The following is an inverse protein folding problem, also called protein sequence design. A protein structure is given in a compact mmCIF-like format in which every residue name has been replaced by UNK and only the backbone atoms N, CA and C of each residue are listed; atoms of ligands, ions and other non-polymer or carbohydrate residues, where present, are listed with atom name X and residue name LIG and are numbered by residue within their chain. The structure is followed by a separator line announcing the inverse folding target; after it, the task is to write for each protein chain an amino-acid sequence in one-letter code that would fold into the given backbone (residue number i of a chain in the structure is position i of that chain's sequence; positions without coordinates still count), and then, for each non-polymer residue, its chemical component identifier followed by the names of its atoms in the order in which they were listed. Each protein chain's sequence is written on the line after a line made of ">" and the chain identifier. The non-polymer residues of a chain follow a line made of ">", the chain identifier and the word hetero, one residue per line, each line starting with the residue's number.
data_IF_179725855461
#
_entry.id   IF_179725855461
#
_cell.length_a   1.000
_cell.length_b   1.000
_cell.length_c   1.000
_cell.angle_alpha   90.00
_cell.angle_beta   90.00
_cell.angle_gamma   90.00
#
_symmetry.space_group_name_H-M   'P 1'
#
loop_
_entity.id
_entity.type
_entity.pdbx_description
1 polymer ?
#
# COMPACT_ATOMS: atom_id res chain seq x y z
N UNK A 1 -7.44 -21.08 -16.04
CA UNK A 1 -6.22 -19.56 -16.16
C UNK A 1 -5.99 -18.97 -15.11
N UNK A 2 -6.84 -18.57 -13.72
CA UNK A 2 -6.28 -18.37 -12.77
C UNK A 2 -4.67 -19.14 -11.97
N UNK A 3 -5.20 -20.33 -11.88
CA UNK A 3 -4.51 -21.25 -11.27
C UNK A 3 -3.02 -21.56 -11.29
N UNK A 4 -2.81 -21.03 -12.93
CA UNK A 4 -1.40 -20.96 -13.88
C UNK A 4 -0.99 -20.11 -13.15
N UNK A 5 -1.12 -18.78 -13.17
CA UNK A 5 -1.14 -17.54 -13.20
C UNK A 5 -0.45 -17.44 -11.39
N UNK A 6 -1.19 -18.15 -10.57
CA UNK A 6 -0.82 -18.32 -9.12
C UNK A 6 0.22 -19.02 -9.06
N UNK A 7 0.37 -20.50 -9.43
CA UNK A 7 1.51 -20.83 -9.36
C UNK A 7 3.13 -19.80 -9.66
N UNK A 8 2.94 -19.87 -10.90
CA UNK A 8 4.29 -18.73 -11.46
C UNK A 8 4.36 -18.16 -10.26
N UNK A 9 3.32 -16.82 -9.72
CA UNK A 9 3.62 -16.06 -9.13
C UNK A 9 4.17 -17.08 -7.41
N UNK A 10 3.78 -17.97 -6.95
CA UNK A 10 4.88 -18.50 -5.87
C UNK A 10 5.78 -19.00 -6.00
N UNK A 11 6.64 -19.15 -7.64
CA UNK A 11 7.66 -19.52 -8.00
C UNK A 11 8.84 -18.27 -7.81
N UNK A 12 8.53 -17.17 -8.49
CA UNK A 12 9.01 -16.10 -9.07
C UNK A 12 9.00 -15.11 -7.39
N UNK A 13 8.15 -15.06 -6.56
CA UNK A 13 7.99 -14.04 -5.33
C UNK A 13 9.27 -14.27 -4.65
N UNK A 14 9.88 -15.60 -4.44
CA UNK A 14 11.16 -15.82 -3.33
C UNK A 14 12.21 -14.56 -3.98
N UNK A 15 12.24 -14.66 -5.26
CA UNK A 15 13.55 -14.28 -6.17
C UNK A 15 13.32 -12.30 -5.98
N UNK A 16 12.12 -11.90 -5.64
CA UNK A 16 12.17 -10.58 -4.73
C UNK A 16 13.03 -10.41 -3.84
N UNK A 17 12.96 -11.14 -3.08
CA UNK A 17 13.68 -11.15 -1.32
C UNK A 17 14.81 -10.40 -1.78
N UNK A 18 15.49 -11.33 -3.07
CA UNK A 18 16.98 -10.75 -3.30
C UNK A 18 17.87 -9.23 -3.63
N UNK A 19 16.32 -8.99 -4.33
CA UNK A 19 16.17 -7.77 -5.02
C UNK A 19 16.15 -6.33 -3.77
N UNK A 20 15.93 -7.10 -2.67
CA UNK A 20 15.84 -6.08 -1.68
C UNK A 20 17.51 -5.55 -1.01
N UNK A 21 18.08 -5.92 -1.54
CA UNK A 21 19.48 -6.00 -1.78
C UNK A 21 19.81 -4.35 -2.58
N UNK A 22 18.57 -4.46 -3.72
CA UNK A 22 18.50 -3.68 -4.55
C UNK A 22 17.21 -2.38 -4.83
N UNK A 23 17.18 -1.80 -3.71
CA UNK A 23 15.60 -1.19 -3.35
C UNK A 23 15.25 -0.86 -4.58
N UNK A 24 16.43 0.02 -5.62
CA UNK A 24 15.50 0.79 -6.69
C UNK A 24 15.25 -0.46 -7.94
N UNK A 25 15.93 -1.09 -7.90
CA UNK A 25 15.48 -2.34 -8.62
C UNK A 25 13.86 -3.62 -8.51
N UNK A 26 14.06 -3.11 -7.37
CA UNK A 26 12.64 -3.79 -6.70
C UNK A 26 11.47 -2.66 -7.04
N UNK A 27 11.73 -1.72 -6.85
CA UNK A 27 10.92 -0.43 -6.90
C UNK A 27 10.14 -0.53 -8.36
N UNK A 28 11.18 -0.78 -9.16
CA UNK A 28 10.79 -0.55 -10.80
C UNK A 28 10.29 -2.00 -11.04
N UNK A 29 10.67 -3.09 -10.41
CA UNK A 29 9.70 -4.66 -10.86
C UNK A 29 8.26 -4.30 -10.00
N UNK A 30 7.71 -3.29 -8.93
CA UNK A 30 6.77 -3.66 -8.98
C UNK A 30 5.78 -2.03 -8.65
N UNK A 31 6.52 -1.26 -8.91
CA UNK A 31 5.51 -0.01 -9.15
C UNK A 31 5.46 0.24 -10.38
N UNK A 32 4.56 0.91 -11.14
CA UNK A 32 4.46 1.31 -12.47
C UNK A 32 5.08 2.81 -13.09
N UNK A 33 5.99 2.04 -13.63
CA UNK A 33 7.28 3.15 -14.41
C UNK A 33 7.13 3.28 -15.82
N UNK A 34 7.58 4.46 -16.20
CA UNK A 34 7.92 4.98 -17.43
C UNK A 34 9.12 4.06 -18.47
N UNK A 35 9.26 3.01 -17.70
CA UNK A 35 10.78 2.61 -18.39
C UNK A 35 10.40 1.17 -18.63
N UNK A 36 8.83 0.64 -18.25
CA UNK A 36 8.11 -0.22 -18.94
C UNK A 36 9.16 -1.85 -18.11
N UNK A 37 9.86 -2.07 -17.30
CA UNK A 37 10.65 -3.07 -16.51
C UNK A 37 9.79 -3.28 -15.69
N UNK A 38 8.36 -3.33 -15.47
CA UNK A 38 7.43 -3.55 -13.91
C UNK A 38 6.23 -4.61 -14.19
N UNK A 39 6.87 -5.74 -14.38
CA UNK A 39 6.46 -7.08 -14.58
C UNK A 39 5.26 -7.54 -13.28
N UNK A 40 5.49 -6.88 -12.56
CA UNK A 40 5.18 -7.22 -10.80
C UNK A 40 3.31 -5.98 -10.81
N UNK A 41 3.49 -4.66 -11.67
CA UNK A 41 2.62 -3.71 -11.23
C UNK A 41 1.54 -3.84 -10.82
N UNK A 42 1.08 -4.87 -11.53
CA UNK A 42 -0.61 -4.68 -11.56
C UNK A 42 -1.13 -6.65 -11.30
N UNK A 43 -0.01 -7.20 -10.48
CA UNK A 43 -0.04 -8.25 -10.37
C UNK A 43 0.35 -8.46 -8.62
N UNK A 44 -0.84 -9.75 -8.25
CA UNK A 44 -0.72 -9.30 -6.16
C UNK A 44 0.84 -10.28 -6.22
N UNK A 45 1.61 -10.29 -6.18
CA UNK A 45 3.21 -10.89 -6.72
C UNK A 45 3.56 -11.13 -4.62
N UNK A 46 3.18 -9.78 -3.89
CA UNK A 46 3.41 -9.95 -2.47
C UNK A 46 2.91 -10.31 -1.39
N UNK A 47 1.34 -10.99 -1.74
CA UNK A 47 0.87 -11.58 -1.23
C UNK A 47 1.01 -13.65 -0.92
N UNK A 48 2.29 -13.69 -1.90
CA UNK A 48 2.91 -15.00 -1.85
C UNK A 48 4.02 -14.73 -1.28
N UNK A 49 4.75 -13.78 -0.19
CA UNK A 49 5.97 -13.62 0.39
C UNK A 49 5.51 -13.58 1.53
N UNK A 50 6.50 -14.34 2.76
CA UNK A 50 6.01 -14.82 4.05
C UNK A 50 6.25 -13.39 4.55
N UNK A 51 5.72 -12.57 5.24
CA UNK A 51 6.35 -11.36 5.79
C UNK A 51 7.37 -11.07 6.68
N UNK A 52 7.05 -12.18 7.41
CA UNK A 52 8.27 -12.13 8.59
C UNK A 52 9.54 -12.33 7.69
N UNK A 53 9.41 -13.31 6.58
CA UNK A 53 10.75 -13.33 5.87
C UNK A 53 11.15 -11.87 5.12
N UNK A 54 10.02 -11.14 4.52
CA UNK A 54 10.33 -10.14 3.99
C UNK A 54 10.71 -9.25 4.76
N UNK A 55 9.95 -9.30 6.04
CA UNK A 55 10.72 -8.07 7.05
C UNK A 55 12.39 -8.25 7.59
N UNK A 56 12.64 -9.69 7.99
CA UNK A 56 14.01 -10.16 8.02
C UNK A 56 14.56 -9.51 7.26
N UNK A 57 14.94 -9.84 5.76
CA UNK A 57 15.38 -9.44 4.72
C UNK A 57 15.44 -7.79 3.98
N UNK A 58 14.72 -7.18 4.41
CA UNK A 58 14.50 -5.60 4.57
C UNK A 58 15.49 -5.25 5.24
N UNK A 59 15.11 -5.58 6.80
CA UNK A 59 16.08 -5.26 8.17
C UNK A 59 17.75 -5.53 7.81
N UNK A 60 17.86 -6.38 6.96
CA UNK A 60 19.55 -7.16 6.69
C UNK A 60 19.54 -6.45 5.44
N UNK A 61 19.54 -6.13 4.68
CA UNK A 61 19.65 -5.05 3.40
C UNK A 61 20.27 -3.71 3.64
N UNK A 62 21.07 -2.98 2.44
CA UNK A 62 21.40 -1.95 2.82
C UNK A 62 20.79 -0.87 2.98
N UNK A 63 20.97 -0.13 3.92
CA UNK A 63 20.17 1.44 3.98
C UNK A 63 20.21 2.56 3.13
N UNK A 64 20.84 2.20 2.15
CA UNK A 64 20.97 3.64 0.75
C UNK A 64 19.28 2.14 0.08
N UNK A 65 18.97 1.22 0.10
CA UNK A 65 18.15 1.38 -0.04
C UNK A 65 16.42 1.13 0.53
N UNK A 66 16.65 1.11 1.39
CA UNK A 66 15.37 1.37 2.37
C UNK A 66 14.42 2.16 2.23
N UNK A 67 14.90 3.71 1.97
CA UNK A 67 13.70 4.44 0.75
C UNK A 67 13.05 3.77 -0.01
N UNK A 68 13.65 2.99 -0.95
CA UNK A 68 13.28 2.31 -2.71
C UNK A 68 12.28 1.83 -1.82
N UNK A 69 12.36 0.92 -1.12
CA UNK A 69 11.32 -0.40 -0.25
C UNK A 69 10.12 -0.11 0.10
N UNK A 70 10.68 1.19 1.14
CA UNK A 70 9.30 2.03 1.84
C UNK A 70 8.06 2.72 0.92
N UNK A 71 9.00 3.11 -0.02
CA UNK A 71 8.37 3.71 -1.26
C UNK A 71 6.97 3.11 -2.04
N UNK A 72 8.06 1.79 -2.60
CA UNK A 72 7.58 0.82 -3.14
C UNK A 72 6.20 0.52 -2.85
N UNK A 73 6.13 -0.14 -1.33
CA UNK A 73 4.81 -0.59 -0.44
C UNK A 73 4.01 0.80 -0.41
N UNK A 74 4.69 1.67 -0.24
CA UNK A 74 3.61 3.41 -0.11
C UNK A 74 2.89 3.33 -1.75
N UNK A 75 3.37 3.49 -2.48
CA UNK A 75 2.73 4.20 -3.88
C UNK A 75 1.74 2.81 -4.04
N UNK A 76 2.25 1.62 -3.79
CA UNK A 76 1.61 -0.14 -4.77
C UNK A 76 0.55 0.17 -3.67
N UNK A 77 0.14 0.48 -2.71
CA UNK A 77 -0.80 0.11 -1.78
C UNK A 77 -1.37 1.59 -1.59
N UNK A 78 -1.21 2.75 -2.48
CA UNK A 78 -2.04 4.08 -2.47
C UNK A 78 -2.93 3.52 -3.08
N UNK A 79 -4.36 3.96 -2.31
CA UNK A 79 -5.87 3.94 -2.73
C UNK A 79 -5.86 4.23 -4.14
N UNK A 80 -5.14 5.41 -4.78
CA UNK A 80 -5.62 5.66 -5.77
C UNK A 80 -4.96 4.70 -7.11
N UNK A 81 -4.06 4.32 -7.13
CA UNK A 81 -3.57 2.58 -7.65
C UNK A 81 -3.77 1.70 -7.55
N UNK A 82 -4.87 1.51 -6.44
CA UNK A 82 -5.65 0.26 -6.03
C UNK A 82 -6.15 -0.37 -6.75
N UNK A 83 -6.17 -1.92 -7.84
CA UNK A 83 -7.17 -2.67 -8.28
C UNK A 83 -7.48 -3.47 -7.60
N UNK A 84 -9.08 -4.13 -8.16
CA UNK A 84 -9.42 -5.69 -7.59
C UNK A 84 -7.98 -6.46 -7.10
N UNK A 85 -7.35 -6.77 -8.15
CA UNK A 85 -6.11 -7.68 -8.19
C UNK A 85 -5.30 -7.31 -6.69
N UNK A 86 -4.65 -5.88 -6.39
CA UNK A 86 -3.88 -5.83 -5.59
C UNK A 86 -4.38 -5.60 -3.83
N UNK A 87 -6.07 -5.52 -4.23
CA UNK A 87 -6.61 -5.89 -2.37
C UNK A 87 -6.20 -6.99 -2.12
N UNK A 88 -5.78 -8.20 -2.38
CA UNK A 88 -5.29 -9.31 -1.43
C UNK A 88 -3.85 -8.96 -1.09
N UNK A 89 -3.33 -8.37 -1.07
CA UNK A 89 -2.07 -7.63 -0.65
C UNK A 89 -2.76 -6.97 0.62
N UNK A 90 -3.60 -6.44 0.98
CA UNK A 90 -4.19 -6.07 2.12
C UNK A 90 -3.43 -6.33 3.39
N UNK A 91 -3.83 -7.74 3.79
CA UNK A 91 -3.57 -7.88 4.92
C UNK A 91 -2.45 -8.44 5.06
N UNK A 92 -1.39 -8.91 4.07
CA UNK A 92 0.38 -9.15 3.82
C UNK A 92 0.81 -7.96 4.56
N UNK A 93 0.52 -6.31 3.81
CA UNK A 93 1.09 -5.23 4.00
C UNK A 93 0.58 -4.92 5.80
N UNK A 94 -0.65 -4.76 6.31
CA UNK A 94 -0.77 -4.71 7.30
C UNK A 94 0.14 -5.37 8.46
N UNK A 95 0.79 -6.57 8.06
CA UNK A 95 1.19 -7.77 9.04
C UNK A 95 2.66 -6.70 8.96
N UNK A 96 3.33 -6.94 7.92
CA UNK A 96 4.63 -6.26 7.10
C UNK A 96 4.60 -5.05 8.31
N UNK A 97 3.44 -4.14 8.23
CA UNK A 97 4.02 -2.61 9.07
C UNK A 97 3.79 -2.53 10.56
N UNK A 98 2.85 -3.70 11.12
CA UNK A 98 2.69 -4.24 12.45
C UNK A 98 4.24 -5.01 12.87
N UNK A 99 5.12 -6.01 12.15
CA UNK A 99 6.15 -6.23 12.28
C UNK A 99 7.26 -5.09 12.24
N UNK A 100 7.32 -4.38 11.57
CA UNK A 100 8.16 -3.11 11.54
C UNK A 100 8.21 -2.05 12.32
N UNK A 101 7.22 -2.05 12.38
CA UNK A 101 6.70 -1.03 13.82
C UNK A 101 7.06 -1.68 15.36
N UNK A 102 6.95 -2.60 15.64
CA UNK A 102 7.58 -4.08 16.47
C UNK A 102 9.28 -3.73 16.67
N UNK A 103 9.74 -3.82 15.82
CA UNK A 103 11.13 -3.77 15.52
C UNK A 103 11.57 -1.87 15.56
N UNK A 104 11.22 -1.63 15.44
CA UNK A 104 11.34 0.59 15.55
C UNK A 104 11.38 0.50 16.89
N UNK A 105 10.44 -0.12 17.67
CA UNK A 105 10.65 -0.23 19.46
C UNK A 105 11.69 -1.15 20.10
N UNK A 106 12.34 -1.58 19.54
CA UNK A 106 14.03 -2.26 19.74
C UNK A 106 15.16 -1.28 19.06
N UNK A 107 14.98 -0.83 18.25
CA UNK A 107 16.09 -0.02 17.62
C UNK A 107 16.29 1.47 18.26
N UNK A 108 17.46 1.98 18.24
CA UNK A 108 17.68 3.06 18.74
C UNK A 108 18.60 3.93 18.11
N UNK A 109 18.56 5.06 18.00
CA UNK A 109 19.25 6.29 17.17
C UNK A 109 18.81 6.60 15.87
N UNK A 110 20.15 6.54 14.97
CA UNK A 110 19.44 6.69 13.84
C UNK A 110 19.55 5.16 12.78
N UNK A 111 19.65 4.34 13.42
CA UNK A 111 18.99 3.03 13.09
C UNK A 111 17.22 2.88 12.73
N UNK A 112 16.42 3.71 13.96
CA UNK A 112 15.52 3.59 14.28
C UNK A 112 14.75 4.85 13.22
N UNK A 113 15.47 5.90 13.03
CA UNK A 113 15.37 7.33 13.06
C UNK A 113 14.88 6.85 11.43
N UNK A 114 15.84 5.90 10.50
CA UNK A 114 16.22 5.60 8.87
C UNK A 114 15.09 5.23 8.90
N UNK A 115 14.89 3.71 9.82
CA UNK A 115 13.29 2.83 9.67
C UNK A 115 11.55 3.64 9.49
N UNK A 116 11.64 4.62 10.57
CA UNK A 116 10.37 5.59 10.72
C UNK A 116 10.21 6.21 9.76
N UNK A 117 11.55 6.45 8.79
CA UNK A 117 11.55 7.68 7.65
C UNK A 117 10.97 6.59 6.36
N UNK A 118 11.54 5.35 6.21
CA UNK A 118 11.05 4.67 5.47
C UNK A 118 9.53 4.02 5.44
N UNK A 119 9.19 3.81 6.38
CA UNK A 119 7.94 3.16 7.01
C UNK A 119 6.68 4.20 6.95
N UNK A 120 7.12 5.47 7.47
CA UNK A 120 5.65 6.62 7.32
C UNK A 120 5.23 6.67 6.34
N UNK A 121 5.54 6.50 4.91
CA UNK A 121 4.61 6.81 3.75
C UNK A 121 3.53 5.89 3.73
N UNK A 122 3.54 4.56 4.15
CA UNK A 122 2.66 3.43 3.95
C UNK A 122 2.05 3.40 4.81
N UNK A 123 2.58 3.88 6.39
CA UNK A 123 1.76 4.03 7.77
C UNK A 123 0.14 4.98 7.11
N UNK A 124 0.85 5.73 6.27
CA UNK A 124 -0.41 7.28 6.41
C UNK A 124 -1.11 6.77 4.96
N UNK A 125 -0.78 6.30 4.21
CA UNK A 125 -1.73 5.73 3.38
C UNK A 125 -2.76 4.44 4.09
N UNK A 126 -2.07 3.34 5.03
CA UNK A 126 -2.99 2.87 5.33
C UNK A 126 -4.14 3.03 6.48
N UNK A 127 -3.45 4.28 6.81
CA UNK A 127 -4.65 4.50 7.79
C UNK A 127 -5.64 5.67 7.38
N UNK A 128 -5.86 5.67 6.25
CA UNK A 128 -6.86 6.52 5.45
C UNK A 128 -8.20 5.59 5.54
N UNK A 129 -7.84 4.33 5.40
CA UNK A 129 -8.68 2.94 5.16
C UNK A 129 -9.95 3.19 6.16
N UNK A 130 -9.45 3.04 7.42
CA UNK A 130 -9.95 2.97 8.93
C UNK A 130 -10.51 3.78 8.64
N UNK A 131 -10.53 5.02 8.35
CA UNK A 131 -11.50 6.32 8.25
C UNK A 131 -12.78 6.46 7.30
N UNK A 132 -13.38 5.44 6.98
CA UNK A 132 -14.30 5.47 5.72
C UNK A 132 -15.26 4.83 6.86
N UNK A 133 -15.35 3.68 7.71
CA UNK A 133 -16.71 3.23 7.93
C UNK A 133 -17.38 3.93 9.20
N UNK A 134 -17.30 5.17 8.84
CA UNK A 134 -18.25 6.09 9.90
C UNK A 134 -19.05 6.78 9.32
N UNK A 135 -19.48 6.22 7.48
CA UNK A 135 -20.57 7.20 6.95
C UNK A 135 -22.05 6.70 7.65
N UNK A 136 -22.15 7.02 8.73
CA UNK A 136 -24.02 7.68 9.14
C UNK A 136 -25.19 6.70 7.82
N UNK A 137 -26.13 6.33 8.35
CA UNK A 137 -27.45 5.49 7.47
C UNK A 137 -28.28 6.30 8.32
N UNK A 138 -28.00 7.89 8.02
CA UNK A 138 -28.97 8.69 8.27
C UNK A 138 -29.47 9.93 6.89
N UNK A 139 -30.30 8.88 6.34
CA UNK A 139 -31.76 9.06 5.55
C UNK A 139 -31.21 9.65 4.16
N UNK A 140 -31.95 8.88 3.65
CA UNK A 140 -32.46 9.13 2.60
C UNK A 140 -33.85 9.86 2.73
N UNK A 141 -33.85 11.33 2.52
CA UNK A 141 -34.93 12.09 2.14
C UNK A 141 -35.25 12.87 1.14
N UNK A 142 -35.40 12.63 -0.27
CA UNK A 142 -36.50 13.37 -1.28
C UNK A 142 -37.74 13.16 -0.91
N UNK A 143 -37.55 14.96 -0.40
CA UNK A 143 -39.06 15.21 0.06
C UNK A 143 -39.37 16.49 -1.27
N UNK A 144 -40.53 15.69 -2.07
CA UNK A 144 -41.02 16.51 -2.96
C UNK A 144 -42.21 17.49 -2.71
N UNK A 145 -41.69 18.85 -1.80
CA UNK A 145 -42.84 20.21 -2.12
C UNK A 145 -42.70 21.08 -3.02
N UNK A 146 -44.14 20.81 -3.67
CA UNK A 146 -44.23 21.96 -4.72
C UNK A 146 -44.72 23.45 -3.54
N UNK A 147 -44.79 24.24 -4.34
CA UNK A 147 -45.07 25.73 -4.18
C UNK A 147 -45.01 26.23 -3.14
N UNK A 148 -44.26 27.34 -3.54
CA UNK A 148 -44.96 29.21 -3.08
C UNK A 148 -43.69 29.83 -4.09
N UNK A 149 -44.87 30.59 -4.51
CA UNK A 149 -43.87 32.35 -5.39
C UNK A 149 -44.36 33.32 -4.54
N UNK A 150 -42.63 34.23 -4.26
CA UNK A 150 -43.19 35.65 -3.60
C UNK A 150 -43.18 36.22 -5.11
N UNK A 151 -44.62 37.46 -4.83
CA UNK A 151 -44.63 38.45 -5.98
C UNK A 151 -43.80 39.69 -5.03
N UNK A 152 -42.81 40.10 -6.19
CA UNK A 152 -42.18 41.38 -6.34
C UNK A 152 -43.02 42.71 -6.16
N UNK A 153 -42.82 43.72 -4.77
CA UNK A 153 -43.53 45.11 -5.16
C UNK A 153 -42.87 46.14 -6.44
N UNK A 154 -43.92 46.94 -7.44
CA UNK A 154 -43.43 47.69 -7.91
C UNK A 154 -43.85 48.90 -7.74
N UNK A 155 -43.41 50.02 -7.70
CA UNK A 155 -43.63 51.21 -7.14
C UNK A 155 -44.82 52.23 -6.92
#
# INVERSE_FOLDING_TARGET
>A
MEKALDAQLAMDAPALLDELVNGKEFFEKLVSTYTGKNPYAYVPVLSKLDPEEFVRTWLNSPKEGWYWIGNTLAERHKRSFQNDALEVERPWIKEVVSMVEKEMTRLKGFRRFRLVRAIQPIVTELKVDDQDDSLDEGACRYGVEAHHAPAQPSA
#
